data_IF_926998566738
#
_entry.id   IF_926998566738
#
_cell.length_a   1.000
_cell.length_b   1.000
_cell.length_c   1.000
_cell.angle_alpha   90.00
_cell.angle_beta   90.00
_cell.angle_gamma   90.00
#
_symmetry.space_group_name_H-M   'P 1'
#
loop_
_entity.id
_entity.type
_entity.pdbx_description
1 polymer ?
#
# COMPACT_ATOMS: atom_id res chain seq x y z
N UNK A 1 -44.47 -10.63 -28.55
CA UNK A 1 -43.74 -9.54 -28.48
C UNK A 1 -42.82 -9.62 -27.44
N UNK A 2 -41.89 -10.82 -27.27
CA UNK A 2 -41.38 -11.25 -26.11
C UNK A 2 -39.87 -11.72 -26.10
N UNK A 3 -39.48 -11.85 -27.32
CA UNK A 3 -37.96 -12.51 -27.57
C UNK A 3 -36.89 -11.77 -28.26
N UNK A 4 -37.08 -10.62 -28.36
CA UNK A 4 -36.32 -9.66 -29.09
C UNK A 4 -35.39 -8.85 -28.31
N UNK A 5 -36.06 -8.66 -27.16
CA UNK A 5 -35.09 -7.70 -25.90
C UNK A 5 -33.91 -8.32 -24.95
N UNK A 6 -33.93 -10.12 -25.24
CA UNK A 6 -33.03 -10.69 -24.61
C UNK A 6 -31.57 -10.66 -25.68
N UNK A 7 -31.59 -10.73 -26.60
CA UNK A 7 -30.52 -10.46 -27.86
C UNK A 7 -29.79 -8.58 -27.44
N UNK A 8 -31.38 -7.65 -27.88
CA UNK A 8 -30.19 -5.85 -27.57
C UNK A 8 -29.90 -6.46 -26.41
N UNK A 9 -30.11 -6.49 -25.14
CA UNK A 9 -29.84 -6.63 -23.54
C UNK A 9 -28.09 -6.95 -23.67
N UNK A 10 -28.32 -8.63 -24.12
CA UNK A 10 -27.02 -9.30 -24.64
C UNK A 10 -26.03 -8.53 -25.24
N UNK A 11 -25.97 -7.33 -26.36
CA UNK A 11 -24.91 -6.64 -27.16
C UNK A 11 -25.20 -5.81 -26.42
N UNK A 12 -25.96 -5.30 -25.70
CA UNK A 12 -25.51 -3.87 -24.90
C UNK A 12 -24.61 -4.19 -24.02
N UNK A 13 -25.16 -5.31 -23.10
CA UNK A 13 -23.77 -5.37 -21.99
C UNK A 13 -22.42 -6.06 -22.20
N UNK A 14 -22.50 -6.70 -23.58
CA UNK A 14 -21.04 -7.06 -24.18
C UNK A 14 -20.44 -5.63 -24.83
N UNK A 15 -21.55 -5.14 -25.05
CA UNK A 15 -20.14 -3.75 -25.60
C UNK A 15 -19.71 -2.76 -24.43
N UNK A 16 -20.78 -2.53 -23.39
CA UNK A 16 -19.84 -1.80 -22.30
C UNK A 16 -19.47 -2.43 -21.20
N UNK A 17 -19.06 -4.23 -21.45
CA UNK A 17 -17.92 -4.38 -20.73
C UNK A 17 -16.93 -4.27 -21.73
N UNK A 18 -16.86 -4.38 -23.30
CA UNK A 18 -15.66 -4.04 -23.81
C UNK A 18 -15.19 -2.60 -23.87
N UNK A 19 -16.09 -1.91 -23.49
CA UNK A 19 -15.79 -0.62 -23.47
C UNK A 19 -15.05 -0.38 -22.09
N UNK A 20 -15.95 -0.93 -20.99
CA UNK A 20 -15.00 -1.08 -19.66
C UNK A 20 -13.82 -1.67 -19.69
N UNK A 21 -13.77 -2.80 -20.76
CA UNK A 21 -11.77 -3.78 -20.46
C UNK A 21 -10.96 -2.53 -21.24
N UNK A 22 -11.37 -1.57 -21.95
CA UNK A 22 -10.69 -0.86 -22.44
C UNK A 22 -10.46 0.57 -21.39
N UNK A 23 -11.65 0.44 -20.61
CA UNK A 23 -11.07 1.82 -19.69
C UNK A 23 -10.12 1.21 -18.40
N UNK A 24 -10.30 -0.11 -18.05
CA UNK A 24 -9.53 -0.85 -17.02
C UNK A 24 -8.50 -1.31 -17.43
N UNK A 25 -7.83 -1.34 -18.54
CA UNK A 25 -6.96 -1.53 -18.87
C UNK A 25 -5.90 -0.48 -18.90
N UNK A 26 -6.86 0.91 -19.71
CA UNK A 26 -5.87 2.28 -19.27
C UNK A 26 -5.49 2.91 -17.57
N UNK A 27 -6.52 2.39 -17.24
CA UNK A 27 -6.44 2.66 -15.72
C UNK A 27 -5.27 1.87 -14.92
N UNK A 28 -5.01 0.80 -15.11
CA UNK A 28 -3.98 0.01 -14.88
C UNK A 28 -2.79 0.12 -15.44
N UNK A 29 -2.60 0.30 -16.66
CA UNK A 29 -1.55 0.59 -17.47
C UNK A 29 -1.06 2.19 -18.10
N UNK A 30 -1.97 2.95 -17.48
CA UNK A 30 -1.16 4.09 -17.73
C UNK A 30 -0.88 5.11 -16.35
N UNK A 31 0.13 5.87 -16.54
CA UNK A 31 1.29 6.52 -17.84
C UNK A 31 1.93 5.12 -17.70
N UNK A 32 2.78 4.95 -19.04
CA UNK A 32 3.15 4.09 -19.68
C UNK A 32 5.01 4.28 -18.97
N UNK A 33 5.60 3.05 -18.78
CA UNK A 33 7.23 2.63 -18.73
C UNK A 33 7.77 4.22 -19.35
N UNK A 34 7.54 4.33 -20.63
CA UNK A 34 8.41 5.27 -21.09
C UNK A 34 8.18 6.71 -20.79
N UNK A 35 6.97 7.29 -20.13
CA UNK A 35 6.54 8.39 -19.74
C UNK A 35 6.99 8.89 -18.59
N UNK A 36 7.71 7.71 -17.63
CA UNK A 36 8.45 8.31 -16.42
C UNK A 36 9.82 8.65 -16.54
N UNK A 37 10.01 9.63 -15.90
CA UNK A 37 11.05 11.06 -15.06
C UNK A 37 12.29 9.74 -14.32
N UNK A 38 11.70 9.15 -13.32
CA UNK A 38 12.19 8.85 -12.26
C UNK A 38 11.98 7.12 -12.47
N UNK A 39 13.25 6.40 -12.29
CA UNK A 39 13.52 5.26 -12.79
C UNK A 39 14.44 4.14 -11.47
N UNK A 40 13.74 3.41 -10.68
CA UNK A 40 14.42 2.58 -9.83
C UNK A 40 14.90 1.70 -10.54
N UNK A 41 15.67 0.84 -9.41
CA UNK A 41 16.35 -0.25 -9.37
C UNK A 41 15.61 -1.78 -9.36
N UNK A 42 15.45 -2.03 -10.68
CA UNK A 42 14.98 -3.33 -10.85
C UNK A 42 13.60 -3.04 -10.69
N UNK A 43 12.45 -4.72 -10.71
CA UNK A 43 11.22 -4.98 -10.53
C UNK A 43 11.46 -4.91 -8.75
N UNK A 44 10.15 -4.46 -8.18
CA UNK A 44 9.31 -4.53 -7.08
C UNK A 44 8.39 -5.28 -6.62
N UNK A 45 8.12 -5.71 -5.54
CA UNK A 45 6.99 -6.56 -5.45
C UNK A 45 6.97 -6.23 -3.88
N UNK A 46 5.54 -6.24 -3.06
CA UNK A 46 4.97 -6.25 -1.80
C UNK A 46 3.98 -7.42 -1.82
N UNK A 47 4.66 -8.68 -1.23
CA UNK A 47 3.61 -9.77 -0.07
C UNK A 47 3.47 -10.05 0.47
N UNK A 48 3.67 -8.97 1.48
CA UNK A 48 3.20 -8.64 2.86
C UNK A 48 1.65 -8.18 3.15
N UNK A 49 0.52 -9.42 3.21
CA UNK A 49 -0.66 -9.15 3.08
C UNK A 49 -1.15 -8.72 4.50
N UNK A 50 -0.56 -7.73 5.69
CA UNK A 50 -0.61 -7.15 6.22
C UNK A 50 -1.62 -6.52 7.15
N UNK A 51 -1.63 -5.18 5.65
CA UNK A 51 -2.72 -3.93 6.03
C UNK A 51 -2.92 -3.56 5.08
N UNK A 52 -4.55 -4.55 4.23
CA UNK A 52 -4.55 -3.75 3.08
C UNK A 52 -5.45 -2.67 2.77
N UNK A 53 -5.69 -1.85 3.82
CA UNK A 53 -5.21 -0.44 4.11
C UNK A 53 -7.32 -0.02 3.70
N UNK A 54 -8.13 -0.66 3.66
CA UNK A 54 -9.35 -0.65 3.05
C UNK A 54 -10.31 0.72 3.35
N UNK A 55 -9.47 1.49 4.61
CA UNK A 55 -10.03 2.54 5.23
C UNK A 55 -9.34 3.76 4.48
N UNK A 56 -7.94 3.53 4.21
CA UNK A 56 -7.00 4.54 4.09
C UNK A 56 -7.81 4.98 2.69
N UNK A 57 -6.88 6.32 2.20
CA UNK A 57 -7.03 7.21 1.10
C UNK A 57 -7.97 6.19 -0.48
N UNK A 58 -8.10 7.58 -1.16
CA UNK A 58 -8.57 7.48 -2.39
C UNK A 58 -7.84 6.68 -3.40
N UNK A 59 -6.44 6.53 -3.30
CA UNK A 59 -5.74 5.28 -3.81
C UNK A 59 -6.23 4.26 -3.46
N UNK A 60 -6.10 3.50 -2.23
CA UNK A 60 -6.45 2.34 -2.04
C UNK A 60 -7.75 2.28 -2.60
N UNK A 61 -8.92 2.80 -2.10
CA UNK A 61 -10.07 2.59 -2.45
C UNK A 61 -10.63 2.81 -4.06
N UNK A 62 -9.94 3.37 -4.87
CA UNK A 62 -9.84 2.88 -6.73
C UNK A 62 -9.89 1.47 -6.45
N UNK A 63 -9.11 1.03 -6.38
CA UNK A 63 -8.52 -0.16 -6.68
C UNK A 63 -10.01 -1.11 -6.40
N UNK A 64 -10.70 -1.56 -5.29
CA UNK A 64 -12.25 -1.94 -5.16
C UNK A 64 -12.75 -1.25 -6.20
N UNK A 65 -13.40 0.35 -6.58
CA UNK A 65 -14.01 0.91 -7.17
C UNK A 65 -13.82 -0.21 -8.90
N UNK A 66 -12.79 0.25 -9.24
CA UNK A 66 -12.00 -0.05 -10.36
C UNK A 66 -12.97 -1.95 -11.08
N UNK A 67 -12.70 -2.29 -9.89
CA UNK A 67 -13.38 -3.75 -10.36
C UNK A 67 -14.98 -4.13 -10.04
N UNK A 68 -15.59 -3.20 -9.71
CA UNK A 68 -16.94 -3.49 -9.67
C UNK A 68 -17.83 -3.78 -10.81
N UNK A 69 -17.32 -3.00 -11.66
CA UNK A 69 -17.88 -2.99 -13.13
C UNK A 69 -17.82 -4.13 -13.40
N UNK A 70 -16.49 -5.26 -13.74
CA UNK A 70 -16.24 -6.28 -13.71
C UNK A 70 -16.91 -7.71 -13.40
N UNK A 71 -17.04 -7.35 -12.37
CA UNK A 71 -18.39 -8.02 -11.53
C UNK A 71 -19.70 -8.16 -11.78
N UNK A 72 -19.96 -7.20 -11.76
CA UNK A 72 -21.64 -6.74 -12.98
C UNK A 72 -21.95 -6.96 -14.32
N UNK A 73 -20.51 -6.81 -14.94
CA UNK A 73 -20.93 -7.11 -16.56
C UNK A 73 -20.75 -8.53 -16.99
N UNK A 74 -19.40 -9.16 -16.64
CA UNK A 74 -18.97 -10.61 -16.68
C UNK A 74 -20.47 -11.38 -17.11
N UNK A 75 -21.39 -11.52 -15.80
CA UNK A 75 -22.16 -12.70 -14.99
C UNK A 75 -23.27 -12.14 -16.94
N UNK A 76 -23.74 -10.88 -17.34
CA UNK A 76 -24.23 -11.00 -18.58
C UNK A 76 -24.29 -10.90 -20.13
N UNK A 77 -22.60 -11.17 -19.89
CA UNK A 77 -21.97 -11.61 -21.10
C UNK A 77 -21.71 -12.82 -21.61
N UNK A 78 -21.29 -13.45 -20.74
CA UNK A 78 -20.80 -14.99 -20.40
C UNK A 78 -22.06 -16.16 -19.66
N UNK A 79 -21.99 -16.75 -19.99
CA UNK A 79 -22.82 -18.20 -19.72
C UNK A 79 -21.84 -19.26 -18.59
N UNK A 80 -20.90 -18.69 -17.53
CA UNK A 80 -20.29 -19.51 -16.70
C UNK A 80 -20.69 -20.14 -15.21
N UNK A 81 -20.25 -21.20 -14.78
CA UNK A 81 -20.53 -21.03 -13.64
C UNK A 81 -20.25 -19.81 -12.71
N UNK A 82 -20.88 -20.02 -11.58
CA UNK A 82 -20.68 -18.88 -10.16
C UNK A 82 -19.23 -19.06 -10.02
N UNK A 83 -18.74 -20.57 -9.60
CA UNK A 83 -17.38 -20.64 -8.86
C UNK A 83 -16.20 -20.25 -10.19
N UNK A 84 -16.54 -19.94 -11.22
CA UNK A 84 -15.34 -19.61 -12.83
C UNK A 84 -15.39 -18.27 -12.60
N UNK A 85 -16.93 -17.31 -12.30
CA UNK A 85 -16.95 -15.74 -12.14
C UNK A 85 -16.44 -15.52 -10.93
N UNK A 86 -16.38 -15.80 -9.88
CA UNK A 86 -15.77 -15.46 -8.19
C UNK A 86 -14.14 -16.10 -8.62
N UNK A 87 -13.69 -17.17 -9.50
CA UNK A 87 -12.30 -17.25 -10.30
C UNK A 87 -11.76 -16.20 -11.20
N UNK A 88 -12.46 -15.99 -12.05
CA UNK A 88 -12.17 -14.57 -12.82
C UNK A 88 -12.22 -13.21 -12.17
N UNK A 89 -12.61 -13.01 -11.22
CA UNK A 89 -12.51 -11.54 -10.23
C UNK A 89 -10.82 -11.83 -9.46
N UNK A 90 -10.56 -12.72 -9.02
CA UNK A 90 -9.39 -13.11 -8.79
C UNK A 90 -8.32 -13.17 -9.71
N UNK A 91 -8.63 -13.68 -10.90
CA UNK A 91 -7.65 -14.49 -12.00
C UNK A 91 -7.51 -13.03 -12.94
N UNK A 92 -8.47 -11.85 -13.12
CA UNK A 92 -8.14 -10.70 -13.93
C UNK A 92 -7.25 -10.08 -13.21
N UNK A 93 -7.23 -9.84 -11.91
CA UNK A 93 -6.41 -9.06 -10.85
C UNK A 93 -5.15 -9.48 -10.86
N UNK A 94 -5.11 -10.66 -10.45
CA UNK A 94 -3.63 -11.15 -10.83
C UNK A 94 -2.71 -11.17 -11.95
N UNK A 95 -3.66 -11.28 -12.71
CA UNK A 95 -2.77 -11.33 -14.66
C UNK A 95 -2.44 -10.06 -14.76
N UNK A 96 -3.34 -8.93 -14.49
CA UNK A 96 -3.04 -7.41 -14.19
C UNK A 96 -1.29 -7.26 -13.76
N UNK A 97 -1.77 -7.76 -11.79
CA UNK A 97 -0.17 -7.67 -11.41
C UNK A 97 0.64 -8.14 -11.82
N UNK A 98 0.53 -9.33 -12.35
CA UNK A 98 1.47 -10.34 -13.29
C UNK A 98 2.21 -9.24 -14.36
N UNK A 99 1.72 -9.25 -15.24
CA UNK A 99 2.02 -8.48 -16.18
C UNK A 99 2.50 -7.30 -16.09
N UNK A 100 2.45 -6.12 -15.13
CA UNK A 100 3.18 -5.34 -14.40
C UNK A 100 3.95 -5.43 -14.13
N UNK A 101 4.39 -6.59 -13.64
CA UNK A 101 5.66 -7.15 -12.44
C UNK A 101 6.78 -7.77 -14.14
N UNK A 102 6.31 -8.51 -14.93
CA UNK A 102 6.95 -8.93 -16.31
C UNK A 102 7.42 -7.48 -17.01
N UNK A 103 6.57 -6.64 -17.03
CA UNK A 103 7.07 -5.53 -17.85
C UNK A 103 7.65 -4.38 -17.00
N UNK A 104 7.67 -4.43 -15.58
CA UNK A 104 8.74 -4.14 -14.95
C UNK A 104 10.01 -4.76 -14.79
N UNK A 105 9.95 -5.72 -14.85
CA UNK A 105 11.05 -6.84 -14.95
C UNK A 105 11.71 -6.86 -16.52
N UNK A 106 11.14 -6.56 -17.39
CA UNK A 106 11.35 -6.35 -19.15
C UNK A 106 12.18 -5.16 -19.16
N UNK A 107 11.73 -3.54 -18.39
CA UNK A 107 11.83 -2.47 -18.52
C UNK A 107 13.15 -2.51 -18.02
N UNK A 108 13.80 -3.09 -16.94
CA UNK A 108 15.01 -3.00 -15.97
C UNK A 108 14.66 -2.10 -14.53
N UNK A 109 13.44 -1.75 -14.32
CA UNK A 109 12.79 -0.84 -13.38
C UNK A 109 11.59 -0.62 -13.07
N UNK A 110 11.11 -0.31 -11.87
CA UNK A 110 9.90 -0.97 -11.16
C UNK A 110 8.65 0.56 -11.94
N UNK A 111 8.26 0.20 -12.69
CA UNK A 111 7.21 0.65 -13.60
C UNK A 111 5.94 0.98 -12.79
N UNK A 112 5.78 -0.43 -12.23
CA UNK A 112 4.29 -0.67 -11.10
C UNK A 112 4.73 -2.10 -10.56
N UNK A 113 4.55 -1.26 -8.93
CA UNK A 113 4.96 -2.99 -7.93
C UNK A 113 3.67 -3.72 -8.23
N UNK A 114 3.89 -5.27 -7.77
CA UNK A 114 3.28 -5.73 -8.20
C UNK A 114 2.06 -6.31 -6.30
N UNK A 115 1.41 -5.99 -6.12
CA UNK A 115 0.88 -5.99 -4.62
C UNK A 115 -0.28 -6.52 -4.12
N UNK A 116 0.36 -7.55 -3.45
CA UNK A 116 -1.13 -8.51 -3.04
C UNK A 116 -2.08 -8.30 -2.12
N UNK A 117 -1.97 -6.50 -1.54
CA UNK A 117 -3.21 -6.11 -1.27
C UNK A 117 -4.03 -5.39 -2.18
N UNK A 118 -3.13 -5.15 -3.22
CA UNK A 118 -3.75 -4.53 -4.98
C UNK A 118 -4.95 -5.97 -5.28
N UNK A 119 -4.21 -6.49 -5.47
CA UNK A 119 -4.68 -7.97 -5.46
C UNK A 119 -5.67 -8.49 -4.75
N UNK A 120 -6.04 -8.09 -3.48
CA UNK A 120 -7.43 -8.56 -2.76
C UNK A 120 -8.28 -7.60 -2.87
N UNK A 121 -8.12 -6.29 -2.86
CA UNK A 121 -8.89 -5.29 -2.97
C UNK A 121 -9.33 -4.99 -4.53
N UNK A 122 -8.95 -5.29 -5.17
CA UNK A 122 -9.50 -5.55 -6.54
C UNK A 122 -10.38 -6.41 -6.86
N UNK A 123 -10.01 -7.93 -5.99
CA UNK A 123 -10.77 -8.91 -6.05
C UNK A 123 -12.10 -8.88 -4.63
N UNK A 124 -12.25 -8.08 -4.25
CA UNK A 124 -12.93 -7.59 -3.22
C UNK A 124 -14.01 -6.62 -4.31
N UNK A 125 -13.69 -5.94 -4.57
CA UNK A 125 -14.33 -4.99 -5.88
C UNK A 125 -15.18 -6.02 -6.97
N UNK A 126 -14.85 -7.40 -7.66
CA UNK A 126 -15.18 -7.78 -8.57
C UNK A 126 -16.06 -9.03 -7.53
N UNK A 127 -15.91 -9.30 -6.55
CA UNK A 127 -16.79 -9.90 -5.71
C UNK A 127 -17.93 -9.05 -5.20
N UNK A 128 -18.45 -7.72 -4.73
CA UNK A 128 -19.03 -6.96 -4.77
C UNK A 128 -19.60 -6.91 -5.53
N UNK A 129 -19.39 -6.08 -7.20
CA UNK A 129 -20.34 -6.34 -8.38
C UNK A 129 -20.93 -7.58 -8.62
N UNK A 130 -20.49 -8.72 -8.68
CA UNK A 130 -20.70 -10.02 -8.97
C UNK A 130 -22.23 -10.37 -7.66
N UNK A 131 -22.32 -10.02 -6.54
CA UNK A 131 -23.18 -9.80 -5.19
C UNK A 131 -24.51 -8.98 -5.73
N UNK A 132 -23.98 -8.06 -6.02
CA UNK A 132 -24.95 -6.77 -6.50
C UNK A 132 -25.54 -7.47 -7.90
N UNK A 133 -25.00 -8.06 -8.83
CA UNK A 133 -25.83 -8.53 -10.20
C UNK A 133 -26.63 -9.51 -9.60
N UNK A 134 -26.19 -10.56 -8.67
CA UNK A 134 -26.85 -11.73 -8.02
C UNK A 134 -28.54 -11.27 -7.14
N UNK A 135 -27.86 -10.16 -6.23
CA UNK A 135 -29.04 -9.66 -5.74
C UNK A 135 -30.28 -9.30 -6.88
N UNK A 136 -30.01 -8.15 -7.63
CA UNK A 136 -30.77 -7.34 -8.65
C UNK A 136 -31.60 -8.49 -9.40
N UNK A 137 -30.59 -9.87 -10.24
CA UNK A 137 -31.53 -10.74 -10.56
C UNK A 137 -32.63 -11.33 -9.91
N UNK A 138 -32.21 -11.93 -9.03
CA UNK A 138 -32.62 -12.51 -7.95
C UNK A 138 -34.29 -11.26 -7.62
N UNK A 139 -33.87 -10.19 -7.28
CA UNK A 139 -35.00 -8.84 -7.21
C UNK A 139 -36.33 -9.42 -8.18
N UNK A 140 -35.33 -9.19 -9.57
CA UNK A 140 -36.56 -9.18 -10.62
C UNK A 140 -37.03 -10.15 -10.89
N UNK A 141 -36.38 -11.51 -10.88
CA UNK A 141 -36.65 -13.03 -11.29
C UNK A 141 -37.53 -13.60 -10.18
N UNK A 142 -37.89 -12.92 -8.68
CA UNK A 142 -38.40 -12.85 -7.79
C UNK A 142 -38.44 -14.93 -7.37
N UNK A 143 -37.17 -15.23 -7.31
CA UNK A 143 -37.25 -16.81 -7.15
C UNK A 143 -37.16 -16.96 -5.53
N UNK A 144 -37.93 -18.20 -5.66
CA UNK A 144 -38.83 -18.60 -4.04
C UNK A 144 -37.89 -18.79 -3.13
N UNK A 145 -36.02 -19.46 -3.12
CA UNK A 145 -34.96 -18.70 -2.65
C UNK A 145 -34.16 -18.80 -3.63
N UNK A 146 -32.99 -18.02 -3.58
CA UNK A 146 -31.58 -18.23 -3.97
C UNK A 146 -30.58 -19.21 -3.93
N UNK A 147 -29.96 -20.32 -4.43
CA UNK A 147 -29.48 -21.16 -4.07
C UNK A 147 -28.31 -20.62 -3.32
N UNK A 148 -27.80 -21.52 -2.56
CA UNK A 148 -26.65 -21.00 -1.58
C UNK A 148 -25.46 -21.22 -2.65
N UNK A 149 -25.22 -21.36 -3.50
CA UNK A 149 -24.23 -20.96 -4.34
C UNK A 149 -24.40 -19.66 -5.17
N UNK A 150 -25.42 -18.96 -4.94
CA UNK A 150 -25.39 -17.86 -5.26
C UNK A 150 -25.36 -16.53 -4.10
N UNK A 151 -25.81 -16.85 -2.66
CA UNK A 151 -24.78 -16.18 -1.77
C UNK A 151 -23.21 -16.35 -1.42
N UNK A 152 -22.49 -17.22 -2.43
CA UNK A 152 -21.00 -17.52 -2.06
C UNK A 152 -20.36 -16.05 -2.40
N UNK A 153 -20.88 -15.53 -3.88
CA UNK A 153 -19.93 -13.95 -3.85
C UNK A 153 -20.11 -13.12 -2.77
N UNK A 154 -21.24 -12.82 -2.14
CA UNK A 154 -21.33 -11.77 -1.07
C UNK A 154 -21.30 -12.22 0.28
N UNK A 155 -21.07 -13.56 0.46
CA UNK A 155 -20.74 -14.10 1.51
C UNK A 155 -18.83 -13.65 1.46
N UNK A 156 -18.49 -14.41 0.38
CA UNK A 156 -17.01 -13.77 0.41
C UNK A 156 -16.60 -12.98 0.60
N UNK A 157 -17.31 -11.95 -0.49
CA UNK A 157 -16.67 -9.80 -0.12
C UNK A 157 -17.37 -9.82 1.49
N UNK A 158 -18.15 -10.14 2.07
CA UNK A 158 -18.07 -9.47 3.41
C UNK A 158 -17.34 -10.40 4.54
N UNK A 159 -16.72 -11.47 4.18
CA UNK A 159 -15.29 -12.12 4.75
C UNK A 159 -14.46 -11.13 4.45
N UNK A 160 -13.55 -11.09 3.30
CA UNK A 160 -12.71 -10.74 3.02
C UNK A 160 -12.83 -8.61 3.39
N UNK A 161 -13.64 -8.35 3.01
CA UNK A 161 -14.09 -7.32 3.68
C UNK A 161 -13.82 -7.27 5.60
N UNK A 162 -14.43 -7.88 5.71
CA UNK A 162 -14.58 -8.00 7.48
C UNK A 162 -12.93 -7.98 7.98
N UNK A 163 -12.29 -9.10 7.13
CA UNK A 163 -11.30 -9.69 7.52
C UNK A 163 -9.82 -8.35 7.15
N UNK A 164 -9.89 -7.38 6.28
CA UNK A 164 -9.62 -6.46 5.47
C UNK A 164 -9.30 -5.22 6.61
N UNK A 165 -11.10 -4.75 6.99
CA UNK A 165 -10.96 -3.78 8.43
C UNK A 165 -10.37 -4.39 9.28
N UNK A 166 -10.85 -5.64 10.04
CA UNK A 166 -10.12 -5.85 11.08
C UNK A 166 -8.51 -5.97 11.20
N UNK A 167 -8.12 -6.62 9.53
CA UNK A 167 -6.23 -6.33 9.40
C UNK A 167 -6.01 -4.67 9.71
N UNK A 168 -6.59 -3.73 9.02
CA UNK A 168 -6.36 -2.68 8.91
C UNK A 168 -6.00 -1.95 10.42
N UNK A 169 -7.30 -2.53 10.99
CA UNK A 169 -7.38 -1.43 12.41
C UNK A 169 -6.48 -1.84 13.08
N UNK A 170 -5.78 -3.06 13.21
CA UNK A 170 -5.37 -4.11 14.29
C UNK A 170 -3.77 -3.69 14.04
N UNK A 171 -3.58 -3.63 13.02
CA UNK A 171 -1.90 -3.51 12.14
C UNK A 171 -1.80 -2.45 12.36
N UNK A 172 -0.88 -1.96 12.77
CA UNK A 172 -0.08 -0.37 12.81
C UNK A 172 0.07 0.34 11.35
N UNK A 173 0.05 1.20 11.10
CA UNK A 173 0.72 1.49 9.88
C UNK A 173 1.95 1.85 9.62
N UNK A 174 2.62 0.88 8.59
CA UNK A 174 3.95 0.95 8.05
C UNK A 174 4.41 2.20 8.07
N UNK A 175 6.02 2.44 9.28
CA UNK A 175 6.56 3.56 8.97
C UNK A 175 6.41 4.02 7.95
N UNK A 176 6.47 5.71 7.86
CA UNK A 176 6.36 6.75 7.18
C UNK A 176 7.92 6.61 6.63
N UNK A 177 8.06 6.09 5.12
CA UNK A 177 9.17 6.81 4.67
C UNK A 177 9.39 8.12 4.86
N UNK A 178 10.56 8.19 5.61
CA UNK A 178 11.05 9.82 6.28
C UNK A 178 12.34 10.51 5.30
N UNK A 179 12.11 11.55 5.16
CA UNK A 179 12.93 11.86 3.96
C UNK A 179 13.82 13.01 4.38
N UNK A 180 14.04 13.37 5.75
CA UNK A 180 14.47 14.38 6.39
C UNK A 180 15.63 14.74 5.86
N UNK A 181 16.56 13.58 5.25
CA UNK A 181 18.17 13.79 5.07
C UNK A 181 17.78 14.70 3.92
N UNK A 182 17.11 14.45 2.75
CA UNK A 182 16.76 14.85 1.40
C UNK A 182 16.61 16.63 1.67
N UNK A 183 15.92 17.03 2.84
CA UNK A 183 15.44 18.15 3.03
C UNK A 183 16.24 18.96 2.90
N UNK A 184 15.97 20.35 3.29
CA UNK A 184 17.11 21.15 3.82
C UNK A 184 16.65 21.56 5.07
N UNK A 185 17.32 21.88 6.13
CA UNK A 185 17.07 22.13 7.49
C UNK A 185 15.98 22.76 7.65
N UNK A 186 14.90 22.99 8.29
CA UNK A 186 13.65 23.51 8.85
C UNK A 186 13.95 24.36 9.53
N UNK A 187 14.96 24.28 10.87
CA UNK A 187 15.71 24.73 11.89
C UNK A 187 17.11 24.38 12.15
N UNK A 188 17.84 25.06 12.97
CA UNK A 188 19.06 25.50 13.62
C UNK A 188 19.80 23.53 13.77
N UNK A 189 21.07 23.74 13.07
CA UNK A 189 21.88 22.32 13.08
C UNK A 189 22.04 22.18 14.31
N UNK A 190 21.85 20.90 14.79
CA UNK A 190 22.64 20.46 16.32
C UNK A 190 23.28 19.53 16.43
N UNK A 191 24.58 20.42 16.68
CA UNK A 191 26.04 19.92 17.13
C UNK A 191 26.24 18.43 18.09
N UNK A 192 26.52 17.35 17.74
CA UNK A 192 26.54 16.56 18.73
C UNK A 192 27.73 15.66 19.03
N UNK A 193 28.38 15.07 20.20
CA UNK A 193 29.59 14.59 20.14
C UNK A 193 30.16 13.46 19.49
N UNK A 194 31.26 13.06 19.15
CA UNK A 194 31.54 12.18 18.23
C UNK A 194 31.16 12.83 16.66
N UNK A 195 31.09 14.13 16.61
CA UNK A 195 31.09 15.02 15.48
C UNK A 195 29.91 14.42 14.51
N UNK A 196 28.93 14.04 15.19
CA UNK A 196 27.45 13.61 14.83
C UNK A 196 26.90 15.19 14.84
N UNK A 197 25.71 15.47 13.81
CA UNK A 197 24.92 16.25 13.95
C UNK A 197 23.67 16.29 13.11
N UNK A 198 22.32 16.76 13.80
CA UNK A 198 20.86 15.96 13.55
C UNK A 198 20.26 17.76 12.89
N UNK A 199 19.33 18.39 12.62
CA UNK A 199 18.38 18.99 12.42
C UNK A 199 16.73 18.13 11.55
N UNK A 200 15.89 19.37 11.69
CA UNK A 200 14.64 18.98 11.85
C UNK A 200 14.14 18.82 10.04
N UNK A 201 13.84 17.93 9.55
CA UNK A 201 13.01 18.02 8.33
C UNK A 201 11.45 18.88 8.49
N UNK A 202 11.08 19.47 7.58
CA UNK A 202 9.63 20.73 7.76
C UNK A 202 8.40 19.97 8.56
N UNK A 203 8.16 18.69 8.37
CA UNK A 203 7.19 17.93 9.01
C UNK A 203 7.20 17.48 10.35
N UNK A 204 9.40 17.62 10.73
CA UNK A 204 9.47 17.98 12.25
C UNK A 204 9.95 16.29 12.48
N UNK A 205 10.50 15.44 11.21
CA UNK A 205 10.99 14.02 11.13
C UNK A 205 12.87 14.58 11.28
N UNK A 206 13.63 14.15 12.05
CA UNK A 206 15.16 14.21 12.26
C UNK A 206 15.92 13.59 11.24
N UNK A 207 16.91 14.32 10.59
CA UNK A 207 18.30 13.82 10.05
C UNK A 207 19.35 13.67 10.79
N UNK A 208 19.77 12.81 10.88
CA UNK A 208 21.16 12.30 11.73
C UNK A 208 22.18 12.30 10.58
N UNK A 209 23.03 12.62 10.70
CA UNK A 209 24.77 12.48 10.31
C UNK A 209 25.61 12.35 10.81
N UNK A 210 26.60 11.55 10.84
CA UNK A 210 27.68 10.83 10.92
C UNK A 210 29.05 10.57 9.83
N UNK A 211 29.97 10.29 9.99
CA UNK A 211 31.21 9.88 9.21
C UNK A 211 31.07 9.11 8.84
N UNK A 212 30.01 7.73 9.09
CA UNK A 212 29.76 7.01 8.02
C UNK A 212 28.36 6.66 7.57
N UNK A 213 27.76 7.91 7.22
CA UNK A 213 26.23 8.27 6.30
C UNK A 213 25.33 8.94 7.19
N UNK A 214 24.00 8.67 6.65
CA UNK A 214 23.00 10.02 7.10
C UNK A 214 21.81 8.95 7.62
N UNK A 215 20.97 8.91 8.54
CA UNK A 215 19.47 8.39 8.61
C UNK A 215 18.35 9.61 9.12
N UNK A 216 17.58 9.02 7.71
CA UNK A 216 16.34 9.88 8.52
C UNK A 216 14.87 8.96 9.59
N UNK A 217 14.57 9.46 9.91
CA UNK A 217 14.16 9.49 11.84
C UNK A 217 12.49 10.03 11.69
N UNK A 218 11.69 9.49 11.65
CA UNK A 218 10.19 10.19 11.99
C UNK A 218 9.94 11.36 13.17
N UNK A 219 9.07 12.22 13.04
CA UNK A 219 8.58 12.85 14.58
C UNK A 219 8.16 12.35 15.67
N UNK A 220 8.34 11.11 15.45
CA UNK A 220 7.67 10.14 16.81
C UNK A 220 8.91 9.26 16.85
N UNK A 221 10.31 9.41 16.68
CA UNK A 221 11.13 8.29 16.35
C UNK A 221 10.90 7.40 18.25
N UNK A 222 10.96 6.45 18.34
CA UNK A 222 11.58 6.04 20.09
C UNK A 222 12.73 5.68 20.01
N UNK A 223 13.07 5.85 21.59
CA UNK A 223 14.67 5.76 21.93
C UNK A 223 15.04 4.41 21.32
N UNK A 224 16.54 4.83 20.78
CA UNK A 224 17.26 3.65 20.44
C UNK A 224 18.58 4.33 19.27
N UNK A 225 19.77 3.23 18.76
CA UNK A 225 20.60 4.11 18.19
C UNK A 225 19.94 3.74 16.61
N UNK A 226 20.23 4.75 15.42
CA UNK A 226 20.02 4.32 14.76
C UNK A 226 21.38 4.78 13.78
N UNK A 227 22.45 5.21 14.05
CA UNK A 227 23.81 5.16 13.11
C UNK A 227 24.68 4.73 14.50
N UNK A 228 25.78 3.80 13.64
CA UNK A 228 26.72 3.35 14.40
C UNK A 228 27.72 3.78 13.19
N UNK A 229 29.33 4.33 13.78
CA UNK A 229 30.18 4.77 12.46
C UNK A 229 31.52 4.28 13.76
N UNK A 230 32.58 4.29 12.82
CA UNK A 230 33.79 3.90 13.24
C UNK A 230 34.59 6.05 13.69
N UNK A 231 35.59 6.06 14.88
CA UNK A 231 36.66 7.11 14.91
C UNK A 231 37.70 7.02 14.92
N UNK A 232 38.97 7.28 14.76
CA UNK A 232 40.05 7.55 15.54
C UNK A 232 39.68 7.13 16.59
N UNK A 233 39.34 7.55 17.44
CA UNK A 233 39.46 7.68 19.02
C UNK A 233 38.22 6.35 19.70
N UNK A 234 37.72 5.74 18.94
CA UNK A 234 36.55 4.61 18.81
C UNK A 234 35.37 4.58 18.26
N UNK A 235 33.81 3.40 18.73
CA UNK A 235 33.21 3.04 17.59
C UNK A 235 32.21 4.26 18.44
N UNK A 236 31.15 4.83 17.80
CA UNK A 236 30.19 5.83 18.17
C UNK A 236 29.19 5.63 17.52
N UNK A 237 27.84 5.96 18.59
CA UNK A 237 26.64 5.44 18.18
C UNK A 237 25.85 6.84 18.51
N UNK A 238 24.86 6.92 17.55
CA UNK A 238 24.06 8.21 17.67
C UNK A 238 22.61 7.86 17.11
N UNK A 239 21.51 8.53 18.43
CA UNK A 239 20.08 8.33 18.35
C UNK A 239 19.18 9.08 18.44
N UNK A 240 18.40 8.34 18.93
CA UNK A 240 17.00 9.00 19.49
C UNK A 240 16.26 8.63 20.45
N UNK A 241 15.51 9.52 21.43
CA UNK A 241 15.18 9.30 22.56
C UNK A 241 13.47 10.32 22.55
N UNK A 242 12.99 10.02 23.45
CA UNK A 242 12.00 10.79 23.57
C UNK A 242 11.88 11.81 25.48
N UNK A 243 10.93 12.90 25.28
CA UNK A 243 11.31 13.52 26.48
C UNK A 243 11.03 12.43 27.68
N UNK A 244 11.56 12.55 28.80
CA UNK A 244 11.63 12.10 29.56
C UNK A 244 12.58 10.56 29.94
N UNK A 245 12.96 9.99 28.61
CA UNK A 245 13.97 8.99 28.77
C UNK A 245 15.12 9.45 29.17
N UNK A 246 15.72 8.12 29.78
CA UNK A 246 17.23 7.98 30.50
C UNK A 246 17.39 7.25 29.59
N UNK A 247 18.99 7.12 29.31
CA UNK A 247 19.42 6.34 28.34
C UNK A 247 21.06 6.00 28.69
N UNK A 248 21.70 5.15 28.51
CA UNK A 248 22.76 4.91 28.87
C UNK A 248 24.02 4.51 27.83
N UNK A 249 24.87 4.90 28.04
CA UNK A 249 26.13 4.44 26.36
C UNK A 249 26.19 2.86 26.68
N UNK A 250 25.80 1.85 26.58
CA UNK A 250 25.59 0.36 26.89
C UNK A 250 25.02 -0.04 27.57
N UNK A 251 24.93 -1.44 27.80
CA UNK A 251 24.27 -2.16 29.10
C UNK A 251 25.37 -1.53 30.42
N UNK A 252 25.09 -0.72 31.14
CA UNK A 252 25.71 -0.31 32.49
C UNK A 252 26.43 1.08 32.46
N UNK A 253 26.62 1.49 31.44
CA UNK A 253 27.52 2.30 30.90
C UNK A 253 26.69 4.03 31.09
N UNK A 254 27.47 5.26 31.42
CA UNK A 254 27.07 6.56 31.58
C UNK A 254 25.95 7.17 30.92
N UNK A 255 24.88 7.51 31.42
CA UNK A 255 24.08 8.05 30.93
C UNK A 255 24.25 9.23 30.12
N UNK A 256 23.37 9.04 29.04
CA UNK A 256 23.95 9.95 27.70
C UNK A 256 22.96 11.01 27.32
N UNK A 257 23.94 12.40 27.32
CA UNK A 257 23.03 13.66 27.41
C UNK A 257 22.17 13.32 26.30
N UNK A 258 20.81 14.55 26.46
CA UNK A 258 19.83 14.30 25.47
C UNK A 258 20.01 15.74 24.48
N UNK A 259 19.93 15.93 23.62
CA UNK A 259 19.86 17.39 23.22
C UNK A 259 18.51 17.84 22.03
N UNK A 260 17.89 18.86 22.56
CA UNK A 260 16.57 18.90 21.37
C UNK A 260 17.14 19.38 20.36
N UNK A 261 16.18 18.92 19.02
CA UNK A 261 16.53 19.40 17.65
C UNK A 261 15.32 20.30 17.38
N UNK A 262 15.97 21.62 16.94
CA UNK A 262 15.19 22.32 16.43
C UNK A 262 14.09 22.40 15.44
N UNK A 263 12.72 22.39 15.98
CA UNK A 263 12.00 22.11 14.93
C UNK A 263 10.99 20.93 15.09
N UNK A 264 11.94 19.83 15.73
CA UNK A 264 11.34 18.34 16.07
C UNK A 264 10.79 18.52 17.73
N UNK A 265 10.13 17.44 17.51
CA UNK A 265 9.47 16.56 19.29
C UNK A 265 10.75 15.79 19.90
N UNK A 266 11.54 15.06 18.81
CA UNK A 266 12.59 14.82 19.54
C UNK A 266 13.71 14.74 19.86
N UNK A 267 14.10 13.97 20.66
CA UNK A 267 15.91 14.39 21.43
C UNK A 267 16.62 13.39 20.79
N UNK A 268 17.99 14.03 20.52
CA UNK A 268 18.82 13.63 20.36
C UNK A 268 19.89 12.95 21.02
N UNK A 269 20.92 12.07 20.59
CA UNK A 269 22.05 11.85 21.68
C UNK A 269 22.76 11.23 20.86
N UNK A 270 24.63 11.10 21.01
CA UNK A 270 25.50 10.75 20.45
C UNK A 270 26.48 10.25 22.04
N UNK A 271 26.89 9.08 21.34
CA UNK A 271 27.67 8.15 22.78
C UNK A 271 28.60 7.16 21.96
N UNK A 272 29.90 7.11 23.01
CA UNK A 272 30.82 6.45 22.44
C UNK A 272 30.50 5.01 23.07
N UNK A 273 31.20 4.02 22.26
CA UNK A 273 30.65 2.39 23.09
C UNK A 273 32.31 1.89 23.38
#
# INVERSE_FOLDING_TARGET
MTDQRAPALRRAATVAFVLYLVVLAGAAFLPLPSMQLERGTGPSYDLALRRPDLLGGWEVQRNVLMTIPFGILLPLVVRWRYEALVLACFGVTLLIETVQLLVSAAVGWSWRAFDVNDLLLNTIGGLLGLAFTATVLAVVRRPSLPSARRLLPGGLAAALVAWAVVATVTTPPEREVVYACDELPAGSITELPGGASAYAGRDGSVCLLADGGTASLPFDAGPGPALTYERPDGTWEVGTAQPGDVLTAGAGGPVVELHEVDGSGVLVWAARR
#
